data_IF_270871682325
#
_entry.id   IF_270871682325
#
_cell.length_a   1.000
_cell.length_b   1.000
_cell.length_c   1.000
_cell.angle_alpha   90.00
_cell.angle_beta   90.00
_cell.angle_gamma   90.00
#
_symmetry.space_group_name_H-M   'P 1'
#
loop_
_entity.id
_entity.type
_entity.pdbx_description
1 polymer ?
#
# COMPACT_ATOMS: atom_id res chain seq x y z
N UNK A 1 -49.80 -28.07 64.42
CA UNK A 1 -49.97 -27.06 63.52
C UNK A 1 -48.37 -26.94 62.91
N UNK A 2 -47.39 -27.88 64.26
CA UNK A 2 -45.95 -27.87 63.83
C UNK A 2 -45.27 -28.76 62.63
N UNK A 3 -46.13 -29.69 61.93
CA UNK A 3 -45.79 -30.50 61.26
C UNK A 3 -45.87 -30.23 59.28
N UNK A 4 -47.12 -28.73 59.06
CA UNK A 4 -47.39 -27.90 58.46
C UNK A 4 -46.15 -27.03 58.12
N UNK A 5 -45.45 -26.20 59.12
CA UNK A 5 -43.76 -25.52 59.16
C UNK A 5 -43.23 -26.06 59.01
N UNK A 6 -43.17 -27.09 59.08
CA UNK A 6 -41.83 -27.85 59.12
C UNK A 6 -41.67 -28.04 57.32
N UNK A 7 -42.74 -28.55 57.16
CA UNK A 7 -43.17 -28.94 55.50
C UNK A 7 -43.03 -27.65 54.81
N UNK A 8 -43.34 -26.62 54.99
CA UNK A 8 -43.08 -25.30 54.37
C UNK A 8 -41.61 -24.65 54.94
N UNK A 9 -40.60 -25.34 56.03
CA UNK A 9 -39.35 -25.06 56.23
C UNK A 9 -38.52 -25.61 55.12
N UNK A 10 -39.06 -27.13 55.23
CA UNK A 10 -38.03 -28.13 53.85
C UNK A 10 -38.26 -27.63 52.69
N UNK A 11 -39.33 -26.94 52.35
CA UNK A 11 -40.00 -26.93 50.75
C UNK A 11 -39.40 -25.40 50.78
N UNK A 12 -38.79 -24.19 51.57
CA UNK A 12 -38.05 -23.20 51.01
C UNK A 12 -36.82 -23.66 51.07
N UNK A 13 -36.11 -24.49 52.00
CA UNK A 13 -34.94 -24.94 52.08
C UNK A 13 -34.71 -25.41 50.22
N UNK A 14 -35.37 -26.61 49.84
CA UNK A 14 -35.06 -26.98 48.82
C UNK A 14 -35.30 -26.11 48.03
N UNK A 15 -36.18 -25.01 47.70
CA UNK A 15 -36.30 -24.18 47.05
C UNK A 15 -35.00 -23.02 46.37
N UNK A 16 -34.42 -23.01 47.37
CA UNK A 16 -32.79 -22.33 47.80
C UNK A 16 -31.64 -22.55 47.08
N UNK A 17 -31.78 -24.26 47.53
CA UNK A 17 -31.11 -25.28 46.65
C UNK A 17 -31.13 -25.63 45.33
N UNK A 18 -32.08 -25.29 45.40
CA UNK A 18 -32.67 -25.94 43.27
C UNK A 18 -32.21 -23.95 42.63
N UNK A 19 -32.07 -23.30 43.35
CA UNK A 19 -32.10 -21.99 42.52
C UNK A 19 -30.51 -21.75 42.29
N UNK A 20 -29.85 -22.25 43.60
CA UNK A 20 -28.58 -21.53 43.81
C UNK A 20 -27.64 -23.25 42.41
N UNK A 21 -28.16 -24.34 42.30
CA UNK A 21 -27.86 -25.25 41.57
C UNK A 21 -27.96 -24.71 40.06
N UNK A 22 -29.02 -24.25 40.12
CA UNK A 22 -29.92 -23.57 38.67
C UNK A 22 -28.63 -22.59 38.32
N UNK A 23 -28.53 -21.04 39.07
CA UNK A 23 -27.66 -20.45 39.00
C UNK A 23 -26.11 -20.96 38.32
N UNK A 24 -25.89 -21.83 38.90
CA UNK A 24 -24.46 -22.36 39.14
C UNK A 24 -23.91 -23.07 37.42
N UNK A 25 -25.15 -24.24 36.97
CA UNK A 25 -25.41 -24.74 36.00
C UNK A 25 -24.74 -23.72 34.74
N UNK A 26 -26.45 -22.55 35.00
CA UNK A 26 -26.50 -21.68 33.95
C UNK A 26 -25.21 -20.13 33.58
N UNK A 27 -24.45 -20.40 34.65
CA UNK A 27 -22.68 -19.93 35.16
C UNK A 27 -22.30 -20.49 34.08
N UNK A 28 -22.13 -21.87 34.19
CA UNK A 28 -21.54 -23.04 33.39
C UNK A 28 -21.18 -23.06 32.32
N UNK A 29 -22.90 -22.97 31.69
CA UNK A 29 -23.22 -23.14 30.35
C UNK A 29 -23.80 -22.38 29.52
N UNK A 30 -23.54 -21.03 29.91
CA UNK A 30 -22.82 -19.45 29.00
C UNK A 30 -21.82 -19.34 28.59
N UNK A 31 -21.86 -20.41 27.08
CA UNK A 31 -21.10 -19.63 25.88
C UNK A 31 -21.48 -18.66 25.68
N UNK A 32 -20.64 -17.54 25.99
CA UNK A 32 -20.80 -16.20 25.08
C UNK A 32 -20.75 -16.71 23.43
N UNK A 33 -21.18 -15.96 22.38
CA UNK A 33 -20.71 -16.50 21.33
C UNK A 33 -19.29 -15.90 21.12
N UNK A 34 -18.96 -16.71 20.31
CA UNK A 34 -17.37 -16.93 19.99
C UNK A 34 -16.75 -15.35 19.52
N UNK A 35 -16.29 -14.69 19.62
CA UNK A 35 -15.67 -13.27 18.95
C UNK A 35 -14.66 -14.34 18.28
N UNK A 36 -15.08 -14.85 17.14
CA UNK A 36 -14.01 -14.68 15.90
C UNK A 36 -13.14 -14.24 15.36
N UNK A 37 -11.71 -14.34 15.69
CA UNK A 37 -10.65 -12.93 15.24
C UNK A 37 -10.50 -13.59 14.17
N UNK A 38 -10.86 -13.69 12.77
CA UNK A 38 -10.57 -13.71 11.32
C UNK A 38 -9.67 -12.63 11.16
N UNK A 39 -8.19 -12.97 10.84
CA UNK A 39 -6.79 -12.48 10.46
C UNK A 39 -7.34 -12.74 8.51
N UNK A 40 -7.80 -11.86 7.80
CA UNK A 40 -7.27 -11.40 6.29
C UNK A 40 -6.06 -11.31 5.90
N UNK A 41 -5.47 -12.34 5.04
CA UNK A 41 -3.93 -11.73 4.46
C UNK A 41 -4.59 -10.49 3.63
N UNK A 42 -3.62 -9.67 3.46
CA UNK A 42 -3.97 -8.39 2.47
C UNK A 42 -3.49 -9.16 1.27
N UNK A 43 -3.93 -9.07 0.20
CA UNK A 43 -3.21 -9.10 -1.50
C UNK A 43 -2.81 -7.95 -1.87
N UNK A 44 -1.31 -7.63 -1.63
CA UNK A 44 -0.63 -6.87 -2.49
C UNK A 44 0.18 -7.49 -3.23
N UNK A 45 -0.02 -6.77 -4.50
CA UNK A 45 0.64 -6.85 -5.48
C UNK A 45 0.98 -5.73 -6.64
N UNK A 46 1.97 -5.24 -6.83
CA UNK A 46 2.38 -4.12 -7.60
C UNK A 46 3.67 -4.32 -8.30
N UNK A 47 3.64 -3.83 -9.39
CA UNK A 47 4.46 -4.21 -10.72
C UNK A 47 4.87 -2.80 -11.20
N UNK A 48 6.56 -2.56 -11.82
CA UNK A 48 6.44 -1.66 -12.55
C UNK A 48 6.10 -2.14 -14.51
N UNK A 49 5.34 -1.39 -14.71
CA UNK A 49 5.08 -1.11 -16.66
C UNK A 49 5.68 -0.48 -17.09
N UNK A 50 5.94 -0.81 -18.06
CA UNK A 50 6.98 0.42 -19.27
C UNK A 50 5.97 0.12 -20.32
N UNK A 51 5.57 1.20 -21.49
CA UNK A 51 4.60 0.96 -22.11
C UNK A 51 5.06 0.81 -23.53
N UNK A 52 6.03 1.45 -23.94
CA UNK A 52 7.33 1.39 -25.34
C UNK A 52 9.01 0.85 -24.57
N UNK A 53 8.86 -0.45 -25.03
CA UNK A 53 9.99 -0.85 -25.71
C UNK A 53 10.83 -0.02 -26.67
N UNK A 54 11.18 1.02 -26.49
CA UNK A 54 11.57 2.20 -26.95
C UNK A 54 13.19 2.85 -26.72
N UNK A 55 14.28 2.43 -27.55
CA UNK A 55 15.91 2.15 -27.22
C UNK A 55 16.14 3.92 -26.55
N UNK A 56 15.08 4.95 -27.19
CA UNK A 56 15.10 6.31 -27.01
C UNK A 56 15.13 6.60 -25.01
N UNK A 57 16.32 6.96 -24.97
CA UNK A 57 15.96 7.36 -23.61
C UNK A 57 15.38 8.72 -23.11
N UNK A 58 15.14 9.42 -24.13
CA UNK A 58 14.31 10.72 -23.76
C UNK A 58 12.59 10.41 -23.81
N UNK A 59 12.12 9.17 -23.92
CA UNK A 59 10.81 8.88 -24.19
C UNK A 59 10.36 7.87 -23.25
N UNK A 60 10.65 7.80 -21.75
CA UNK A 60 10.76 6.86 -21.27
C UNK A 60 10.50 7.14 -20.20
N UNK A 61 8.85 6.44 -19.81
CA UNK A 61 7.75 6.38 -19.36
C UNK A 61 7.05 5.25 -18.11
N UNK A 62 8.14 4.73 -17.09
CA UNK A 62 7.85 3.65 -16.07
C UNK A 62 7.03 3.94 -15.40
N UNK A 63 5.96 3.50 -15.02
CA UNK A 63 4.80 3.77 -14.11
C UNK A 63 4.74 2.39 -13.23
N UNK A 64 3.74 2.64 -11.79
CA UNK A 64 3.65 1.05 -11.04
C UNK A 64 2.21 1.39 -11.00
N UNK A 65 1.57 -0.09 -11.26
CA UNK A 65 0.21 -0.78 -11.25
C UNK A 65 -0.37 -1.81 -10.18
N UNK A 66 -1.25 -1.58 -9.19
CA UNK A 66 -1.46 -1.98 -8.25
C UNK A 66 -2.57 -3.49 -8.77
N UNK A 67 -2.24 -4.95 -9.22
CA UNK A 67 -2.49 -5.41 -9.25
C UNK A 67 -3.62 -6.55 -8.26
N UNK A 68 -3.07 -5.97 -7.11
CA UNK A 68 -4.02 -6.64 -5.78
C UNK A 68 -5.22 -6.31 -5.56
N UNK A 69 -5.94 -7.07 -4.79
CA UNK A 69 -7.03 -6.74 -4.60
C UNK A 69 -7.13 -5.61 -3.01
N UNK A 70 -6.07 -5.30 -2.48
CA UNK A 70 -5.65 -4.59 -1.08
C UNK A 70 -5.20 -2.74 -1.99
N UNK A 71 -5.73 -1.52 -1.23
CA UNK A 71 -5.43 -0.67 -1.88
C UNK A 71 -3.77 -0.54 -1.07
N UNK A 72 -3.20 0.11 -1.93
CA UNK A 72 -1.80 0.33 -1.01
C UNK A 72 -1.22 1.85 -1.90
N UNK A 73 -0.27 2.12 -0.58
CA UNK A 73 0.83 3.82 -1.25
C UNK A 73 1.75 3.01 -2.20
N UNK A 74 2.36 3.84 -2.48
CA UNK A 74 3.82 3.48 -3.72
C UNK A 74 4.48 4.90 -3.57
N UNK A 75 6.00 4.38 -3.33
CA UNK A 75 7.19 5.15 -3.55
C UNK A 75 7.83 4.58 -4.54
N UNK A 76 8.97 5.31 -5.38
CA UNK A 76 9.72 4.89 -6.41
C UNK A 76 10.70 5.61 -6.59
N UNK A 77 12.57 5.02 -7.16
CA UNK A 77 12.89 6.21 -7.40
C UNK A 77 14.03 5.23 -8.55
N UNK A 78 14.70 6.06 -9.23
CA UNK A 78 15.27 5.96 -10.19
C UNK A 78 16.73 5.50 -9.78
N UNK A 79 17.34 4.37 -10.13
CA UNK A 79 18.77 4.26 -9.13
C UNK A 79 20.15 4.08 -10.63
N UNK A 80 20.66 5.00 -11.21
CA UNK A 80 21.88 4.67 -11.46
C UNK A 80 22.63 3.76 -11.22
N UNK A 81 23.10 2.45 -11.93
CA UNK A 81 24.14 1.78 -12.14
C UNK A 81 25.03 1.64 -12.88
N UNK A 82 26.25 1.39 -12.72
CA UNK A 82 27.62 2.20 -13.55
C UNK A 82 27.64 -0.06 -14.10
N UNK A 83 27.44 -0.45 -15.07
CA UNK A 83 27.69 -1.80 -15.35
C UNK A 83 29.04 -2.43 -15.14
N UNK A 84 28.73 -3.47 -14.58
CA UNK A 84 30.39 -3.86 -15.02
C UNK A 84 31.30 -3.77 -15.79
N UNK A 85 32.45 -3.77 -16.30
CA UNK A 85 33.25 -3.70 -17.28
C UNK A 85 33.79 -1.84 -17.84
N UNK A 86 32.59 -1.51 -17.41
CA UNK A 86 32.65 0.33 -17.74
C UNK A 86 33.89 0.80 -17.16
N UNK A 87 34.47 1.03 -18.25
CA UNK A 87 36.20 2.06 -17.91
C UNK A 87 35.97 3.05 -16.67
N UNK A 88 34.82 3.43 -16.63
CA UNK A 88 34.72 5.13 -15.68
C UNK A 88 33.28 4.85 -14.58
N UNK A 89 32.82 4.98 -13.98
CA UNK A 89 31.74 5.39 -12.66
C UNK A 89 30.66 5.93 -13.84
N UNK A 90 29.59 5.68 -13.81
CA UNK A 90 28.23 7.00 -13.67
C UNK A 90 27.86 6.88 -12.54
N UNK A 91 26.88 8.17 -12.73
CA UNK A 91 26.00 8.57 -10.79
C UNK A 91 25.46 9.61 -11.76
N UNK A 92 23.94 9.49 -11.03
CA UNK A 92 23.08 10.35 -11.48
C UNK A 92 23.51 11.94 -11.78
N UNK A 93 24.21 12.44 -11.04
CA UNK A 93 24.82 13.83 -11.35
C UNK A 93 25.57 13.99 -13.09
N UNK A 94 26.03 13.15 -13.91
CA UNK A 94 25.98 12.88 -15.05
C UNK A 94 25.04 12.90 -16.20
N UNK A 95 23.62 12.69 -15.73
CA UNK A 95 22.69 13.19 -16.30
C UNK A 95 21.68 13.60 -15.45
N UNK A 96 20.25 14.15 -16.23
CA UNK A 96 19.24 14.67 -16.06
C UNK A 96 17.99 13.90 -16.40
N UNK A 97 16.96 12.81 -15.09
CA UNK A 97 16.06 12.73 -14.81
C UNK A 97 14.51 13.61 -14.89
N UNK A 98 13.88 13.70 -15.83
CA UNK A 98 13.02 14.47 -15.88
C UNK A 98 12.02 14.02 -14.87
N UNK A 99 11.66 13.98 -13.80
CA UNK A 99 11.25 13.33 -12.70
C UNK A 99 9.61 14.30 -12.89
N UNK A 100 8.45 13.63 -12.35
CA UNK A 100 6.80 14.18 -12.76
C UNK A 100 6.55 14.60 -11.39
N UNK A 101 7.44 15.45 -10.56
CA UNK A 101 7.04 15.82 -9.60
C UNK A 101 5.70 16.92 -9.67
N UNK A 102 5.26 17.78 -10.53
CA UNK A 102 4.09 18.68 -10.17
C UNK A 102 2.74 18.05 -10.54
N UNK A 103 1.55 18.33 -9.82
CA UNK A 103 0.15 18.50 -9.92
C UNK A 103 -0.36 18.92 -11.10
N UNK A 104 0.14 18.49 -12.62
CA UNK A 104 -0.20 18.97 -13.28
C UNK A 104 -1.30 18.68 -14.40
N UNK A 105 -2.83 19.22 -13.19
CA UNK A 105 -3.65 19.27 -13.84
C UNK A 105 -3.89 20.16 -15.22
N UNK A 106 -4.27 19.54 -16.29
CA UNK A 106 -5.29 19.92 -17.50
C UNK A 106 -4.05 20.09 -18.59
N UNK A 107 -2.91 19.82 -19.25
CA UNK A 107 -2.94 19.97 -20.31
C UNK A 107 -2.26 18.45 -21.18
N UNK A 108 -2.61 17.41 -21.67
CA UNK A 108 -2.63 15.79 -22.02
C UNK A 108 -1.23 16.17 -22.83
N UNK A 109 -0.02 16.55 -22.38
CA UNK A 109 1.16 16.32 -22.66
C UNK A 109 1.64 15.08 -21.97
N UNK A 110 1.57 14.74 -20.62
CA UNK A 110 2.44 14.05 -19.49
C UNK A 110 1.02 13.08 -18.99
N UNK A 111 0.05 13.02 -19.13
CA UNK A 111 -0.97 12.00 -18.22
C UNK A 111 -1.28 10.40 -18.93
N UNK A 112 -1.61 9.34 -18.72
CA UNK A 112 -1.79 8.17 -18.94
C UNK A 112 -2.25 8.26 -20.07
N UNK A 113 -1.72 7.65 -21.13
CA UNK A 113 -2.78 7.48 -22.64
C UNK A 113 -4.12 6.65 -22.23
N UNK A 114 -5.18 7.86 -22.83
CA UNK A 114 -6.85 7.63 -22.37
C UNK A 114 -7.47 6.23 -22.50
N UNK A 115 -7.20 5.16 -21.52
CA UNK A 115 -8.47 4.67 -20.98
C UNK A 115 -9.23 4.13 -19.87
N UNK A 116 -10.23 4.80 -19.83
CA UNK A 116 -10.86 4.14 -19.09
C UNK A 116 -11.04 4.69 -17.40
N UNK A 117 -12.17 5.54 -17.04
CA UNK A 117 -12.60 6.08 -15.75
C UNK A 117 -11.48 6.86 -14.86
N UNK A 118 -11.58 7.97 -15.24
CA UNK A 118 -10.13 9.16 -14.84
C UNK A 118 -11.18 9.41 -13.88
N UNK A 119 -10.60 9.80 -12.50
CA UNK A 119 -11.20 10.78 -11.21
C UNK A 119 -9.81 11.45 -11.04
N UNK A 120 -9.99 12.57 -11.56
CA UNK A 120 -9.38 14.10 -11.25
C UNK A 120 -8.87 14.28 -9.98
N UNK A 121 -7.97 13.75 -9.30
CA UNK A 121 -6.98 13.27 -8.21
C UNK A 121 -6.10 14.40 -7.66
N UNK A 122 -5.26 15.12 -8.62
CA UNK A 122 -4.42 16.10 -8.21
C UNK A 122 -2.91 15.43 -8.08
N UNK A 123 -3.14 13.77 -8.34
CA UNK A 123 -2.07 13.06 -7.70
C UNK A 123 -0.34 13.44 -8.25
N UNK A 124 0.85 13.18 -7.97
CA UNK A 124 1.85 13.30 -8.21
C UNK A 124 2.99 12.80 -7.49
N UNK A 125 4.00 12.82 -7.70
CA UNK A 125 5.45 11.99 -7.07
C UNK A 125 6.51 13.12 -6.34
N UNK A 126 5.51 13.06 -5.00
CA UNK A 126 6.45 13.94 -4.14
C UNK A 126 7.86 13.63 -3.69
N UNK A 127 8.58 14.52 -4.28
CA UNK A 127 10.20 13.78 -3.50
C UNK A 127 10.47 14.27 -2.11
N UNK A 128 11.33 13.02 -1.55
CA UNK A 128 11.59 13.47 -0.22
C UNK A 128 13.07 13.11 -0.31
N UNK A 129 14.09 13.97 1.05
CA UNK A 129 15.29 14.06 1.14
C UNK A 129 16.11 12.69 1.14
N UNK A 130 15.43 11.68 1.23
CA UNK A 130 15.26 9.76 1.59
C UNK A 130 16.06 9.57 -0.17
N UNK A 131 16.04 10.53 -1.63
CA UNK A 131 16.12 10.10 -2.45
C UNK A 131 14.72 9.02 -3.34
N UNK A 132 13.59 8.59 -1.95
CA UNK A 132 12.65 8.23 -2.91
C UNK A 132 11.45 9.62 -3.26
N UNK A 133 10.76 8.93 -3.92
CA UNK A 133 9.57 9.74 -4.77
C UNK A 133 8.04 8.62 -4.61
N UNK A 134 7.34 9.79 -3.24
CA UNK A 134 6.31 9.27 -2.73
C UNK A 134 4.81 9.59 -3.77
N UNK A 135 4.45 8.49 -4.22
CA UNK A 135 2.91 8.70 -4.92
C UNK A 135 2.27 9.06 -3.84
N UNK A 136 1.56 10.48 -4.31
CA UNK A 136 0.44 11.21 -3.13
C UNK A 136 -0.58 10.84 -2.81
N UNK A 137 -1.14 10.03 -3.82
CA UNK A 137 -2.95 8.69 -3.39
C UNK A 137 -2.57 7.04 -3.42
N UNK A 138 -3.18 6.77 -2.65
CA UNK A 138 -3.49 5.40 -2.92
C UNK A 138 -3.88 4.85 -4.35
N UNK A 139 -3.36 3.85 -4.40
CA UNK A 139 -3.65 2.59 -5.45
C UNK A 139 -4.79 1.76 -5.19
N UNK A 140 -5.76 1.64 -5.77
CA UNK A 140 -6.97 0.43 -5.51
C UNK A 140 -6.37 -0.56 -6.61
N UNK A 141 -7.01 -1.72 -6.71
CA UNK A 141 -6.73 -2.88 -7.81
C UNK A 141 -7.24 -2.42 -9.10
N UNK A 142 -6.41 -2.62 -10.03
CA UNK A 142 -5.85 -1.84 -11.35
C UNK A 142 -5.51 -0.26 -11.68
N UNK A 143 -6.18 0.28 -10.51
CA UNK A 143 -5.22 1.83 -10.64
C UNK A 143 -3.55 1.62 -10.88
N UNK A 144 -3.22 3.30 -11.64
CA UNK A 144 -1.90 2.73 -11.84
C UNK A 144 -0.92 4.59 -11.18
N UNK A 145 -0.14 4.59 -11.17
CA UNK A 145 0.42 5.85 -10.75
C UNK A 145 0.83 6.82 -12.56
N UNK A 146 0.39 8.19 -12.37
CA UNK A 146 1.69 8.64 -12.93
C UNK A 146 2.92 8.21 -13.57
N UNK A 147 3.67 8.20 -14.75
CA UNK A 147 5.18 7.75 -14.75
C UNK A 147 5.90 8.83 -13.61
N UNK A 148 6.78 8.15 -13.08
CA UNK A 148 7.75 8.61 -12.32
C UNK A 148 8.46 9.53 -12.94
N UNK A 149 9.39 9.14 -14.13
CA UNK A 149 9.93 10.25 -15.09
C UNK A 149 9.42 10.42 -16.76
N UNK A 150 9.79 10.68 -17.34
CA UNK A 150 8.74 10.72 -18.69
C UNK A 150 10.53 10.85 -19.64
N UNK A 151 11.56 10.84 -19.37
CA UNK A 151 13.23 11.06 -19.70
C UNK A 151 14.20 11.29 -19.12
N UNK A 152 15.44 11.12 -19.83
CA UNK A 152 16.69 10.95 -19.56
C UNK A 152 17.61 11.97 -20.75
N UNK A 153 17.77 12.85 -19.77
CA UNK A 153 18.94 14.07 -20.94
C UNK A 153 19.53 14.46 -20.32
N UNK A 154 20.39 15.35 -21.12
CA UNK A 154 21.91 15.82 -20.79
C UNK A 154 22.73 15.19 -20.16
N UNK A 155 22.71 14.35 -20.73
CA UNK A 155 23.79 12.17 -20.55
C UNK A 155 24.96 13.19 -21.00
N UNK A 156 26.15 13.55 -19.70
CA UNK A 156 26.92 13.77 -20.19
C UNK A 156 28.40 12.94 -19.59
N UNK A 157 27.96 11.50 -19.15
CA UNK A 157 29.09 10.47 -19.07
C UNK A 157 29.93 10.31 -20.02
N UNK A 158 30.87 9.90 -20.17
CA UNK A 158 31.92 9.63 -20.99
C UNK A 158 30.92 8.38 -22.12
N UNK A 159 31.39 8.70 -23.28
CA UNK A 159 30.87 7.69 -24.57
C UNK A 159 31.46 6.39 -23.98
N UNK A 160 32.58 6.10 -23.56
CA UNK A 160 33.22 4.46 -23.15
C UNK A 160 32.25 4.24 -22.24
N UNK A 161 31.72 4.77 -21.44
CA UNK A 161 30.61 4.43 -20.18
C UNK A 161 30.05 3.59 -20.41
N UNK A 162 29.89 2.37 -19.32
CA UNK A 162 28.41 1.29 -20.04
C UNK A 162 27.37 1.60 -18.27
N UNK A 163 26.47 2.06 -18.47
CA UNK A 163 25.56 2.10 -17.13
C UNK A 163 24.10 1.79 -17.69
N UNK A 164 23.04 1.48 -16.29
CA UNK A 164 22.05 1.26 -16.71
C UNK A 164 21.17 1.90 -15.84
N UNK A 165 19.79 2.11 -15.87
CA UNK A 165 19.04 2.76 -15.11
C UNK A 165 17.93 2.10 -14.57
N UNK A 166 17.55 1.73 -13.35
CA UNK A 166 16.98 0.93 -12.63
C UNK A 166 15.76 1.46 -12.41
N UNK A 167 14.36 1.04 -12.10
CA UNK A 167 12.97 1.74 -11.22
C UNK A 167 13.00 0.99 -10.27
N UNK A 168 13.08 0.94 -9.09
CA UNK A 168 12.74 0.48 -8.01
C UNK A 168 11.51 1.02 -7.25
N UNK A 169 10.79 0.36 -6.88
CA UNK A 169 9.66 0.84 -6.24
C UNK A 169 9.21 -0.33 -5.05
N UNK A 170 8.56 0.49 -3.84
CA UNK A 170 7.87 -0.23 -2.87
C UNK A 170 6.47 0.30 -2.40
N UNK A 171 5.68 -0.69 -2.07
CA UNK A 171 4.38 -0.72 -1.54
C UNK A 171 3.32 -1.07 -0.36
N UNK A 172 2.98 -0.16 0.45
CA UNK A 172 2.69 -0.52 1.82
C UNK A 172 0.87 -0.47 1.90
N UNK A 173 0.19 -1.41 2.53
CA UNK A 173 -0.98 -1.11 2.67
C UNK A 173 -1.60 0.08 2.77
N UNK A 174 -2.64 0.63 1.89
CA UNK A 174 -3.44 2.08 2.40
C UNK A 174 -4.11 1.81 3.69
N UNK A 175 -3.61 2.71 4.84
CA UNK A 175 -4.33 2.48 6.54
C UNK A 175 -5.27 3.54 6.47
N UNK A 176 -5.35 4.21 7.51
CA UNK A 176 -6.30 5.14 8.01
C UNK A 176 -5.35 6.98 7.71
N UNK A 177 -3.52 6.45 7.23
CA UNK A 177 -3.12 7.31 7.06
C UNK A 177 -3.47 8.36 6.07
N UNK A 178 -2.60 9.66 6.44
CA UNK A 178 -3.29 10.60 5.57
C UNK A 178 -2.50 11.20 3.69
N UNK A 179 -1.66 10.10 3.73
CA UNK A 179 -0.64 10.48 2.27
C UNK A 179 0.28 9.50 2.30
N UNK A 180 0.62 9.45 1.10
CA UNK A 180 2.33 8.74 0.74
C UNK A 180 3.04 8.78 2.01
N UNK A 181 3.89 9.55 1.71
CA UNK A 181 4.97 9.66 2.74
C UNK A 181 4.80 9.15 4.49
N UNK A 182 3.84 9.52 4.99
CA UNK A 182 3.48 9.52 6.08
C UNK A 182 2.87 7.47 6.45
N UNK A 183 2.47 7.21 5.22
CA UNK A 183 2.85 5.76 5.09
C UNK A 183 3.78 4.70 5.10
N UNK A 184 4.99 5.57 4.83
CA UNK A 184 6.21 4.29 4.71
C UNK A 184 6.90 4.72 5.81
N UNK A 185 6.62 5.80 6.73
CA UNK A 185 7.34 6.21 8.56
C UNK A 185 6.61 5.49 9.32
#
# INVERSE_FOLDING_TARGET
MKRKSIITLLLSVLLIAVVLVGGTLAYLVAEGDLVINSFALADVNTEIEEPVDNKDASAKTPYVVNYGASEVYVRARAVVVTRDGSPVPVTEGDMTIRYNTTATFATGEFGPQQNVWWTDTGAYWQPNDDGWYYYTVSLTQNQQTEPLFDGVENISADESALFDIYVYHESVLASAEANGPEAFN
#
